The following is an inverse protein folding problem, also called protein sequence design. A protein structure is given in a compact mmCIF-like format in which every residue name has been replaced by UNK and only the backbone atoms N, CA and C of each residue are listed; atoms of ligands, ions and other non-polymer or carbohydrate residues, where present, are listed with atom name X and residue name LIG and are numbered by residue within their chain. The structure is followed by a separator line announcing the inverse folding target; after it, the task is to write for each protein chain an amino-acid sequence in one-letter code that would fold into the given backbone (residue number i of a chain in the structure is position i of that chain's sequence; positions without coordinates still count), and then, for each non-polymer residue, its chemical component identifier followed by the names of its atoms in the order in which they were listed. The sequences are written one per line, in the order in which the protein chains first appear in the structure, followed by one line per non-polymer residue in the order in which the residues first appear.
data_IF_451623145264
#
_entry.id   IF_451623145264
#
_cell.length_a   1.000
_cell.length_b   1.000
_cell.length_c   1.000
_cell.angle_alpha   90.00
_cell.angle_beta   90.00
_cell.angle_gamma   90.00
#
_symmetry.space_group_name_H-M   'P 1'
#
loop_
_entity.id
_entity.type
_entity.pdbx_description
1 polymer ?
#
# COMPACT_ATOMS: atom_id res chain seq x y z
N UNK A 1 -8.20 -2.47 -22.15
CA UNK A 1 -6.37 -2.63 -21.43
C UNK A 1 -6.23 -1.74 -19.89
N UNK A 2 -8.15 -1.11 -19.61
CA UNK A 2 -8.03 -0.32 -18.72
C UNK A 2 -7.58 -0.81 -17.15
N UNK A 3 -7.60 -2.00 -17.17
CA UNK A 3 -7.29 -2.43 -15.97
C UNK A 3 -5.78 -2.25 -15.61
N UNK A 4 -5.30 -2.63 -16.28
CA UNK A 4 -3.20 -2.63 -16.95
C UNK A 4 -2.52 -1.26 -16.21
N UNK A 5 -3.50 -0.26 -16.12
CA UNK A 5 -2.75 0.92 -15.97
C UNK A 5 -3.11 1.10 -14.54
N UNK A 6 -4.06 0.79 -13.86
CA UNK A 6 -4.43 1.23 -12.78
C UNK A 6 -4.02 0.21 -12.01
N UNK A 7 -3.83 -0.89 -12.39
CA UNK A 7 -2.45 -1.72 -11.46
C UNK A 7 -1.18 -1.76 -11.45
N UNK A 8 -0.68 -1.05 -12.11
CA UNK A 8 0.56 -0.10 -11.90
C UNK A 8 0.58 1.13 -11.05
N UNK A 9 -0.39 1.37 -10.96
CA UNK A 9 -0.49 3.02 -10.12
C UNK A 9 -0.90 2.44 -8.48
N UNK A 10 -1.58 1.37 -8.97
CA UNK A 10 -1.64 1.18 -7.51
C UNK A 10 -0.50 0.22 -6.78
N UNK A 11 0.41 -0.52 -7.32
CA UNK A 11 1.83 -0.91 -7.26
C UNK A 11 2.92 -0.13 -6.68
N UNK A 12 2.85 1.02 -7.83
CA UNK A 12 3.48 2.43 -7.56
C UNK A 12 3.08 2.88 -6.35
N UNK A 13 2.46 2.98 -6.11
CA UNK A 13 1.49 3.67 -4.91
C UNK A 13 2.24 3.02 -3.59
N UNK A 14 2.13 1.46 -3.43
CA UNK A 14 2.51 0.22 -2.55
C UNK A 14 3.89 0.42 -2.30
N UNK A 15 4.84 0.71 -3.66
CA UNK A 15 6.38 0.64 -3.71
C UNK A 15 6.59 2.03 -2.60
N UNK A 16 6.03 3.29 -2.81
CA UNK A 16 6.46 4.52 -2.66
C UNK A 16 6.23 4.46 -0.94
N UNK A 17 5.02 4.00 -0.49
CA UNK A 17 4.95 3.51 1.04
C UNK A 17 5.34 2.89 1.65
N UNK A 18 5.85 1.77 1.33
CA UNK A 18 6.93 0.71 1.61
C UNK A 18 8.59 1.75 1.99
N UNK A 19 9.00 2.28 0.81
CA UNK A 19 10.32 2.62 0.82
C UNK A 19 10.26 4.58 1.81
N UNK A 20 8.96 4.89 1.65
CA UNK A 20 8.41 5.70 2.95
C UNK A 20 8.52 5.06 4.55
N UNK A 21 7.79 4.34 4.84
CA UNK A 21 7.71 3.42 6.05
C UNK A 21 9.59 2.89 6.40
N UNK A 22 10.22 2.29 5.03
CA UNK A 22 11.08 1.79 5.54
C UNK A 22 12.57 3.33 5.91
N UNK A 23 12.28 4.51 5.14
CA UNK A 23 13.55 5.42 5.29
C UNK A 23 12.91 6.04 6.96
N UNK A 24 11.60 5.97 6.82
CA UNK A 24 11.25 6.87 8.46
C UNK A 24 11.57 6.05 9.23
N UNK A 25 11.69 4.49 9.21
CA UNK A 25 12.23 3.69 10.09
C UNK A 25 13.63 3.54 10.60
N UNK A 26 14.24 3.99 9.76
CA UNK A 26 16.04 3.87 9.47
C UNK A 26 16.11 5.34 9.73
N UNK A 27 15.66 6.07 9.87
CA UNK A 27 15.98 7.86 10.39
C UNK A 27 15.59 7.93 12.09
N UNK A 28 14.84 6.67 11.95
CA UNK A 28 14.05 6.20 13.63
C UNK A 28 15.02 5.78 14.53
N UNK A 29 15.98 4.61 13.55
CA UNK A 29 16.61 3.50 14.39
C UNK A 29 15.69 2.43 14.40
N UNK A 30 14.51 2.13 14.24
CA UNK A 30 13.93 0.84 14.57
C UNK A 30 14.40 -0.04 13.55
N UNK A 31 14.62 -1.35 14.06
CA UNK A 31 14.58 -2.59 13.54
C UNK A 31 13.73 -3.23 13.11
N UNK A 32 14.02 -3.85 12.04
CA UNK A 32 12.51 -4.63 10.55
C UNK A 32 13.68 -5.53 11.08
N UNK A 33 12.68 -6.72 10.73
CA UNK A 33 13.20 -8.28 10.28
C UNK A 33 12.54 -9.15 11.78
N UNK A 34 13.63 -10.14 11.71
CA UNK A 34 13.05 -11.12 12.66
C UNK A 34 13.59 -10.84 14.18
N UNK A 35 13.86 -9.29 14.62
CA UNK A 35 14.26 -8.92 15.95
C UNK A 35 12.98 -9.18 16.79
N UNK A 36 12.35 -9.59 17.91
CA UNK A 36 12.18 -9.58 19.04
C UNK A 36 11.25 -8.43 19.23
N UNK A 37 11.67 -7.00 18.78
CA UNK A 37 11.01 -6.09 18.98
C UNK A 37 10.29 -5.45 17.67
N UNK A 38 10.80 -6.09 16.25
CA UNK A 38 10.37 -5.58 15.08
C UNK A 38 8.86 -6.00 14.80
N UNK A 39 8.30 -6.95 15.35
CA UNK A 39 6.90 -7.02 15.02
C UNK A 39 5.78 -5.77 14.91
N UNK A 40 6.19 -4.33 15.55
CA UNK A 40 4.92 -3.30 15.41
C UNK A 40 5.71 -3.14 13.97
N UNK A 41 7.06 -2.62 13.87
CA UNK A 41 7.87 -2.37 12.17
C UNK A 41 7.28 -3.45 11.43
N UNK A 42 7.33 -4.28 11.42
CA UNK A 42 6.77 -5.58 10.22
C UNK A 42 5.23 -5.48 10.02
N UNK A 43 4.34 -5.45 10.86
CA UNK A 43 2.79 -5.38 11.04
C UNK A 43 2.67 -4.21 10.40
N UNK A 44 3.03 -2.97 10.62
CA UNK A 44 2.84 -1.48 10.00
C UNK A 44 2.84 -1.54 8.28
N UNK A 45 4.71 -2.42 8.27
CA UNK A 45 5.08 -2.20 6.40
C UNK A 45 4.37 -2.97 5.33
N UNK A 46 3.59 -3.60 6.33
CA UNK A 46 2.62 -4.79 5.66
C UNK A 46 1.02 -4.33 5.38
N UNK A 47 0.70 -4.06 6.35
CA UNK A 47 -0.41 -3.01 6.65
C UNK A 47 -1.27 -2.06 6.04
N UNK A 48 -0.13 -0.98 6.04
CA UNK A 48 -0.03 0.32 5.13
C UNK A 48 -0.17 0.34 3.76
N UNK A 49 0.80 -0.60 2.91
CA UNK A 49 0.57 -0.59 1.53
C UNK A 49 -0.76 -1.81 1.15
N UNK A 50 -1.20 -2.65 2.14
CA UNK A 50 -2.26 -3.35 1.87
C UNK A 50 -3.54 -2.69 2.40
N UNK A 51 -3.66 -1.93 3.43
CA UNK A 51 -4.92 -1.17 3.23
C UNK A 51 -4.67 0.15 2.24
N UNK A 52 -4.00 0.70 1.30
CA UNK A 52 -3.71 1.64 0.40
C UNK A 52 -4.47 0.97 -0.89
N UNK A 53 -4.18 -0.45 -0.78
CA UNK A 53 -4.75 -1.24 -2.25
C UNK A 53 -6.43 -1.49 -2.01
N UNK A 54 -6.33 -1.67 -0.63
CA UNK A 54 -7.97 -2.21 -0.31
C UNK A 54 -9.09 -0.99 -0.85
N UNK A 55 -8.43 0.28 -0.69
CA UNK A 55 -8.74 1.74 -0.57
C UNK A 55 -9.34 2.23 -1.99
N UNK A 56 -7.64 1.70 -2.75
CA UNK A 56 -7.92 1.87 -4.51
C UNK A 56 -8.59 0.89 -4.81
N UNK A 57 -9.29 -0.26 -4.57
CA UNK A 57 -9.85 -1.55 -5.11
C UNK A 57 -10.94 -1.09 -4.64
N UNK A 58 -11.48 -0.66 -3.58
CA UNK A 58 -12.83 -0.18 -3.27
C UNK A 58 -13.13 0.73 -4.25
N UNK A 59 -12.54 1.92 -4.35
CA UNK A 59 -12.58 3.00 -5.21
C UNK A 59 -12.68 2.68 -6.86
N UNK A 60 -11.94 1.95 -6.72
CA UNK A 60 -12.42 0.73 -8.75
C UNK A 60 -13.98 0.87 -8.64
N UNK A 61 -14.28 -0.17 -7.81
CA UNK A 61 -15.46 -0.83 -7.94
C UNK A 61 -16.84 -0.05 -8.05
N UNK A 62 -16.54 0.74 -6.93
CA UNK A 62 -17.55 2.16 -6.74
C UNK A 62 -17.99 3.29 -8.25
N UNK A 63 -16.43 3.45 -8.77
CA UNK A 63 -15.92 4.49 -10.10
C UNK A 63 -16.64 3.44 -11.38
N UNK A 64 -16.46 2.49 -11.69
CA UNK A 64 -16.61 1.60 -12.37
C UNK A 64 -18.26 1.42 -12.90
N UNK A 65 -18.88 1.09 -11.59
CA UNK A 65 -20.45 1.14 -11.13
C UNK A 65 -21.22 2.33 -11.56
N UNK A 66 -20.42 3.44 -11.36
CA UNK A 66 -21.50 4.62 -12.00
C UNK A 66 -20.84 4.94 -13.34
N UNK A 67 -19.82 3.92 -14.05
CA UNK A 67 -20.08 4.33 -15.41
C UNK A 67 -20.69 3.50 -16.41
N UNK A 68 -21.44 2.57 -15.39
CA UNK A 68 -22.23 1.41 -16.23
C UNK A 68 -23.97 1.87 -16.33
N UNK A 69 -24.56 3.37 -15.46
CA UNK A 69 -25.65 3.76 -15.59
C UNK A 69 -25.64 5.52 -16.00
N UNK A 70 -24.79 5.30 -16.65
CA UNK A 70 -24.65 6.99 -17.37
C UNK A 70 -24.20 6.65 -18.78
#
# INVERSE_FOLDING_TARGET
MKNKKRLIKANLFALVMVLGILTVYRILGIQIGLHEGAFMANATLLAVPQFGFVYFYWKSILTEGKKAVA
#
